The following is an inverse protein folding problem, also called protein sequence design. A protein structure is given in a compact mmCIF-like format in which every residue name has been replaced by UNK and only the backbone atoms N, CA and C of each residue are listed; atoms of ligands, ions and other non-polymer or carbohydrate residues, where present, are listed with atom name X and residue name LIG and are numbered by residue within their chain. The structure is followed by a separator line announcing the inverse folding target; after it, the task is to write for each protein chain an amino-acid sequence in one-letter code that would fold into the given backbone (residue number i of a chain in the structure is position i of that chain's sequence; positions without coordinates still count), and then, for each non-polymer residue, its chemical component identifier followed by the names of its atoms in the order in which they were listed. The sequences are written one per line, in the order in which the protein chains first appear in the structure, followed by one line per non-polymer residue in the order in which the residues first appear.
data_IF_828192368608
#
_entry.id   IF_828192368608
#
_cell.length_a   1.000
_cell.length_b   1.000
_cell.length_c   1.000
_cell.angle_alpha   90.00
_cell.angle_beta   90.00
_cell.angle_gamma   90.00
#
_symmetry.space_group_name_H-M   'P 1'
#
loop_
_entity.id
_entity.type
_entity.pdbx_description
1 polymer ?
#
# COMPACT_ATOMS: atom_id res chain seq x y z
N UNK A 1 -45.14 -23.78 -2.88
CA UNK A 1 -44.28 -22.61 -3.65
C UNK A 1 -43.07 -22.54 -3.18
N UNK A 2 -42.16 -21.81 -4.13
CA UNK A 2 -40.67 -22.86 -4.09
C UNK A 2 -40.25 -21.53 -2.92
N UNK A 3 -38.99 -21.76 -2.69
CA UNK A 3 -37.75 -21.29 -2.06
C UNK A 3 -36.83 -20.94 -3.42
N UNK A 4 -36.53 -19.69 -3.20
CA UNK A 4 -35.77 -18.99 -3.90
C UNK A 4 -34.91 -18.58 -3.32
N UNK A 5 -33.58 -19.72 -2.85
CA UNK A 5 -32.00 -19.53 -2.18
C UNK A 5 -31.46 -18.54 -3.23
N UNK A 6 -30.93 -17.51 -3.38
CA UNK A 6 -30.31 -16.86 -4.04
C UNK A 6 -29.18 -16.79 -2.96
N UNK A 7 -28.34 -17.77 -4.20
CA UNK A 7 -26.81 -18.52 -3.89
C UNK A 7 -25.54 -17.03 -4.16
N UNK A 8 -25.70 -16.27 -3.61
CA UNK A 8 -24.40 -15.18 -3.89
C UNK A 8 -23.09 -15.82 -3.56
N UNK A 9 -22.57 -15.97 -4.74
CA UNK A 9 -21.69 -16.88 -5.38
C UNK A 9 -20.11 -16.57 -4.46
N UNK A 10 -20.45 -16.29 -3.17
CA UNK A 10 -19.09 -15.28 -2.27
C UNK A 10 -18.54 -16.81 -1.93
N UNK A 11 -17.41 -16.71 -3.15
CA UNK A 11 -15.95 -17.26 -2.75
C UNK A 11 -15.20 -17.07 -1.46
N UNK A 12 -15.44 -18.15 -0.33
CA UNK A 12 -15.17 -18.01 0.74
C UNK A 12 -13.56 -17.98 0.70
N UNK A 13 -12.97 -16.12 1.23
CA UNK A 13 -11.74 -15.47 0.83
C UNK A 13 -11.25 -16.66 2.47
N UNK A 14 -10.51 -17.08 2.02
CA UNK A 14 -9.01 -18.03 3.07
C UNK A 14 -8.56 -16.85 3.62
N UNK A 15 -8.74 -16.94 4.56
CA UNK A 15 -7.79 -15.70 5.92
C UNK A 15 -7.00 -16.26 6.12
N UNK A 16 -5.61 -16.17 6.10
CA UNK A 16 -4.34 -16.96 6.56
C UNK A 16 -3.37 -15.78 6.86
N UNK A 17 -1.89 -15.81 7.45
CA UNK A 17 -0.92 -15.55 7.64
C UNK A 17 0.15 -16.23 7.17
N UNK A 18 0.28 -17.26 6.22
CA UNK A 18 0.73 -18.51 5.64
C UNK A 18 0.91 -17.97 4.01
N UNK A 19 0.05 -17.23 3.30
CA UNK A 19 0.37 -17.18 2.26
C UNK A 19 2.00 -17.17 1.19
N UNK A 20 1.67 -17.68 0.49
CA UNK A 20 3.27 -17.79 0.09
C UNK A 20 3.20 -17.58 -1.78
N UNK A 21 4.19 -16.92 -2.54
CA UNK A 21 4.32 -16.15 -3.77
C UNK A 21 5.29 -17.45 -4.15
N UNK A 22 5.44 -17.63 -5.30
CA UNK A 22 6.51 -18.59 -6.41
C UNK A 22 7.43 -17.86 -7.03
N UNK A 23 8.24 -17.46 -7.04
CA UNK A 23 8.86 -16.02 -7.49
C UNK A 23 10.36 -17.59 -8.27
N UNK A 24 10.47 -17.14 -9.33
CA UNK A 24 11.46 -17.45 -10.27
C UNK A 24 12.16 -17.23 -11.16
N UNK A 25 13.34 -17.51 -11.64
CA UNK A 25 14.57 -16.87 -12.49
C UNK A 25 14.27 -17.12 -13.80
N UNK A 26 13.84 -18.19 -13.85
CA UNK A 26 14.35 -18.98 -15.58
C UNK A 26 13.11 -19.79 -16.09
N UNK A 27 12.25 -19.40 -16.75
CA UNK A 27 11.59 -20.36 -17.53
C UNK A 27 11.80 -20.91 -18.36
N UNK A 28 11.60 -22.11 -18.99
CA UNK A 28 12.35 -23.00 -19.62
C UNK A 28 10.84 -23.36 -20.80
N UNK A 29 10.74 -22.57 -22.20
CA UNK A 29 10.06 -23.20 -22.69
C UNK A 29 10.69 -24.25 -23.59
N UNK A 30 9.91 -25.36 -23.46
CA UNK A 30 9.53 -26.72 -24.25
C UNK A 30 7.99 -26.87 -24.87
N UNK A 31 7.56 -28.02 -25.28
CA UNK A 31 6.30 -28.60 -25.41
C UNK A 31 5.01 -27.92 -24.03
N UNK A 32 5.95 -27.41 -23.18
CA UNK A 32 4.72 -27.08 -21.79
C UNK A 32 6.18 -26.00 -20.59
N UNK A 33 5.96 -24.80 -20.33
CA UNK A 33 6.67 -24.35 -19.83
C UNK A 33 7.23 -24.83 -18.53
N UNK A 34 8.24 -24.67 -17.89
CA UNK A 34 9.04 -25.31 -17.09
C UNK A 34 9.31 -24.61 -16.24
N UNK A 35 9.12 -24.10 -14.77
CA UNK A 35 9.45 -22.83 -14.18
C UNK A 35 10.66 -23.46 -13.50
N UNK A 36 12.01 -22.78 -13.62
CA UNK A 36 13.30 -23.08 -13.30
C UNK A 36 13.64 -22.15 -11.85
N UNK A 37 14.63 -23.13 -10.89
CA UNK A 37 15.05 -21.80 -9.92
C UNK A 37 13.91 -21.28 -8.76
N UNK A 38 13.29 -21.85 -8.90
CA UNK A 38 12.11 -21.46 -8.10
C UNK A 38 12.26 -21.07 -6.15
N UNK A 39 11.47 -20.08 -5.89
CA UNK A 39 12.01 -19.79 -4.47
C UNK A 39 10.54 -19.59 -3.58
N UNK A 40 10.11 -20.06 -2.75
CA UNK A 40 8.58 -19.50 -2.14
C UNK A 40 9.17 -18.18 -1.21
N UNK A 41 8.25 -16.79 -1.62
CA UNK A 41 8.38 -15.73 -0.66
C UNK A 41 7.19 -15.45 0.12
N UNK A 42 7.30 -15.20 1.01
CA UNK A 42 5.86 -14.07 1.85
C UNK A 42 5.21 -13.66 0.76
N UNK A 43 3.89 -13.63 0.58
CA UNK A 43 3.07 -13.10 -0.67
C UNK A 43 2.93 -11.77 -0.58
N UNK A 44 1.98 -11.33 0.79
CA UNK A 44 1.38 -9.90 0.89
C UNK A 44 2.87 -9.12 0.92
N UNK A 45 3.70 -9.07 1.14
CA UNK A 45 5.29 -8.15 2.11
C UNK A 45 6.16 -7.92 0.85
N UNK A 46 6.12 -9.55 0.12
CA UNK A 46 6.90 -9.37 -1.54
C UNK A 46 5.95 -8.52 -2.18
N UNK A 47 4.94 -8.51 -2.50
CA UNK A 47 3.92 -7.39 -3.51
C UNK A 47 4.00 -6.12 -3.27
N UNK A 48 3.52 -6.01 -1.63
CA UNK A 48 4.01 -4.65 -0.95
C UNK A 48 5.15 -3.58 -1.40
N UNK A 49 6.37 -4.49 -1.18
CA UNK A 49 7.66 -4.03 -1.60
C UNK A 49 7.92 -3.24 -2.57
N UNK A 50 7.65 -4.58 -3.82
CA UNK A 50 7.84 -4.49 -5.18
C UNK A 50 6.95 -4.23 -6.37
N UNK A 51 5.58 -4.38 -5.81
CA UNK A 51 4.66 -4.31 -7.09
C UNK A 51 4.93 -2.46 -7.15
N UNK A 52 4.72 -2.53 -8.47
CA UNK A 52 4.56 -1.08 -9.93
C UNK A 52 3.50 -0.32 -9.21
N UNK A 53 2.22 -0.95 -9.09
CA UNK A 53 1.21 0.25 -8.61
C UNK A 53 0.03 -0.90 -7.55
N UNK A 54 -0.23 -0.02 -6.42
CA UNK A 54 -0.78 -0.34 -5.02
C UNK A 54 -1.85 0.38 -5.32
N UNK A 55 -3.19 -0.14 -5.10
CA UNK A 55 -4.56 1.16 -5.34
C UNK A 55 -5.13 0.55 -4.25
N UNK A 56 -5.97 1.56 -3.29
CA UNK A 56 -6.54 1.12 -2.04
C UNK A 56 -7.93 1.52 -1.95
N UNK A 57 -8.77 0.81 -1.26
CA UNK A 57 -9.84 1.49 -1.20
C UNK A 57 -9.87 2.59 0.36
N UNK A 58 -10.93 3.36 1.14
CA UNK A 58 -10.68 4.75 1.66
C UNK A 58 -10.22 3.87 3.30
N UNK A 59 -10.21 2.82 3.50
CA UNK A 59 -9.73 2.07 5.08
C UNK A 59 -8.82 1.13 4.93
N UNK A 60 -8.30 1.26 3.96
CA UNK A 60 -7.09 0.60 3.25
C UNK A 60 -7.20 -1.12 3.63
N UNK A 61 -8.33 -1.80 3.95
CA UNK A 61 -8.66 -3.10 3.80
C UNK A 61 -9.01 -3.87 2.58
N UNK A 62 -9.02 -3.26 1.26
CA UNK A 62 -8.73 -4.00 -0.02
C UNK A 62 -7.77 -3.37 -0.48
N UNK A 63 -6.63 -3.94 -0.92
CA UNK A 63 -5.76 -3.30 -1.68
C UNK A 63 -5.58 -4.26 -3.02
N UNK A 64 -5.26 -3.25 -4.45
CA UNK A 64 -4.84 -4.09 -5.56
C UNK A 64 -3.50 -3.96 -6.09
N UNK A 65 -2.94 -4.95 -5.99
CA UNK A 65 -1.78 -4.83 -6.70
C UNK A 65 -1.28 -5.40 -8.15
N UNK A 66 -0.54 -4.36 -8.79
CA UNK A 66 -0.52 -4.55 -10.18
C UNK A 66 -1.45 -5.09 -10.95
N UNK A 67 -2.93 -4.40 -10.71
CA UNK A 67 -4.50 -4.93 -11.41
C UNK A 67 -4.89 -6.25 -12.21
N UNK A 68 -3.48 -7.36 -10.41
CA UNK A 68 -3.81 -8.86 -10.88
C UNK A 68 -4.30 -9.39 -9.60
N UNK A 69 -3.45 -8.86 -8.15
CA UNK A 69 -4.01 -9.63 -7.42
C UNK A 69 -4.14 -8.46 -6.08
N UNK A 70 -5.20 -9.01 -6.06
CA UNK A 70 -6.04 -8.59 -4.88
C UNK A 70 -5.41 -9.19 -3.31
N UNK A 71 -5.33 -8.40 -2.29
CA UNK A 71 -5.14 -8.38 -0.99
C UNK A 71 -6.49 -8.13 0.29
N UNK A 72 -6.76 -8.54 0.44
CA UNK A 72 -8.12 -8.09 1.87
C UNK A 72 -7.50 -8.36 3.24
N UNK A 73 -8.28 -7.19 4.02
CA UNK A 73 -7.80 -7.34 5.16
C UNK A 73 -9.15 -7.43 6.27
N UNK A 74 -9.05 -7.85 7.10
CA UNK A 74 -10.09 -8.38 7.81
C UNK A 74 -10.29 -6.55 8.92
N UNK A 75 -8.76 -6.51 9.06
CA UNK A 75 -8.89 -5.21 10.19
C UNK A 75 -8.09 -4.08 9.91
N UNK A 76 -9.33 -2.69 9.64
CA UNK A 76 -8.26 -1.67 8.73
C UNK A 76 -7.28 -1.05 9.46
N UNK A 77 -7.52 -1.17 11.17
CA UNK A 77 -6.08 -0.36 11.96
C UNK A 77 -4.82 -1.55 11.51
N UNK A 78 -4.91 -2.81 10.96
CA UNK A 78 -3.61 -3.60 10.64
C UNK A 78 -3.40 -2.97 9.56
N UNK A 79 -3.88 -2.90 8.58
CA UNK A 79 -3.93 -2.17 7.30
C UNK A 79 -3.27 -1.20 7.15
N UNK A 80 -3.36 -0.14 8.08
CA UNK A 80 -3.06 1.40 7.80
C UNK A 80 -1.62 1.09 8.61
N UNK A 81 -1.55 0.09 9.55
CA UNK A 81 -0.07 0.02 9.98
C UNK A 81 1.32 -0.63 9.15
N UNK A 82 0.27 -1.71 8.23
CA UNK A 82 1.22 -2.65 7.15
C UNK A 82 1.35 -1.57 6.02
N UNK A 83 0.89 -0.71 5.76
CA UNK A 83 0.81 0.54 4.95
C UNK A 83 2.12 1.84 5.02
N UNK A 84 1.77 2.24 6.52
CA UNK A 84 2.65 3.00 7.14
C UNK A 84 4.52 2.40 6.92
N UNK A 85 4.60 1.17 7.18
CA UNK A 85 5.48 0.38 7.62
C UNK A 85 5.95 0.33 6.11
N UNK A 86 5.06 0.32 5.25
CA UNK A 86 5.45 -0.01 3.84
C UNK A 86 5.86 1.48 2.90
N UNK A 87 5.46 2.43 3.02
CA UNK A 87 5.71 3.85 2.32
C UNK A 87 6.88 4.05 3.32
N UNK A 88 7.25 4.00 4.60
CA UNK A 88 8.66 4.16 5.29
C UNK A 88 9.80 3.07 4.43
N UNK A 89 9.22 2.13 4.30
CA UNK A 89 10.64 1.16 3.93
C UNK A 89 10.90 1.47 2.15
N UNK A 90 9.65 1.63 1.58
CA UNK A 90 10.21 2.02 -0.04
C UNK A 90 10.59 3.67 0.05
N UNK A 91 10.49 4.82 0.63
CA UNK A 91 11.03 5.78 1.06
C UNK A 91 12.35 5.44 1.23
N UNK A 92 12.64 4.91 2.33
CA UNK A 92 14.12 4.69 2.51
C UNK A 92 15.04 4.18 2.11
N UNK A 93 14.57 2.97 1.15
CA UNK A 93 15.24 2.27 0.07
C UNK A 93 15.41 3.46 -1.12
N UNK A 94 14.58 4.19 -1.42
CA UNK A 94 14.49 5.30 -2.82
C UNK A 94 15.58 6.06 -2.05
N UNK A 95 15.81 6.39 -1.07
CA UNK A 95 16.70 7.57 -0.53
C UNK A 95 18.39 7.20 -0.54
N UNK A 96 18.05 5.91 -0.11
CA UNK A 96 19.62 5.46 -0.40
C UNK A 96 20.09 4.52 -1.41
N UNK A 97 19.16 4.35 -2.30
CA UNK A 97 19.20 4.21 -3.51
C UNK A 97 19.82 5.75 -4.45
N UNK A 98 18.97 6.85 -4.22
CA UNK A 98 19.82 7.86 -4.65
C UNK A 98 20.80 8.53 -4.42
N UNK A 99 21.00 8.21 -3.01
CA UNK A 99 22.38 8.72 -2.19
C UNK A 99 23.56 7.83 -2.81
N UNK A 100 23.66 6.51 -3.11
CA UNK A 100 24.37 5.60 -3.64
C UNK A 100 24.92 5.77 -4.94
N UNK A 101 23.43 5.84 -5.69
CA UNK A 101 24.15 6.62 -7.16
C UNK A 101 24.58 7.70 -7.27
N UNK A 102 24.47 9.32 -6.06
CA UNK A 102 25.16 10.46 -6.52
C UNK A 102 26.44 10.09 -6.18
N UNK A 103 26.85 9.08 -4.99
CA UNK A 103 28.11 8.94 -4.38
C UNK A 103 28.72 8.11 -5.67
N UNK A 104 28.08 7.00 -6.95
CA UNK A 104 28.92 6.18 -7.46
C UNK A 104 29.30 7.14 -8.79
N UNK A 105 28.40 8.35 -8.91
CA UNK A 105 28.68 9.38 -10.08
C UNK A 105 29.66 10.75 -9.30
N UNK A 106 30.62 10.65 -8.15
CA UNK A 106 30.92 11.65 -7.86
C UNK A 106 32.21 10.95 -7.90
N UNK A 107 32.63 9.41 -8.00
CA UNK A 107 33.65 8.98 -7.15
C UNK A 107 34.38 8.11 -8.75
N UNK A 108 34.20 8.84 -9.48
CA UNK A 108 35.07 8.87 -11.13
C UNK A 108 36.35 9.55 -10.31
N UNK A 109 36.59 9.89 -9.25
CA UNK A 109 38.40 10.12 -8.28
C UNK A 109 37.91 10.03 -6.85
N UNK A 110 38.43 9.08 -5.93
CA UNK A 110 38.84 9.16 -5.03
C UNK A 110 37.79 7.76 -3.81
N UNK A 111 38.94 7.08 -3.98
CA UNK A 111 38.59 5.57 -2.85
C UNK A 111 36.95 6.02 -1.42
N UNK A 112 36.43 5.26 -1.31
CA UNK A 112 36.28 4.20 -0.31
C UNK A 112 35.89 5.20 0.82
N UNK A 113 35.73 6.01 1.20
CA UNK A 113 35.55 6.69 2.38
C UNK A 113 33.87 6.39 2.49
N UNK A 114 33.59 5.40 3.09
CA UNK A 114 32.62 4.69 4.03
C UNK A 114 31.81 5.74 4.29
N UNK A 115 30.68 6.65 4.03
CA UNK A 115 30.50 7.75 4.62
C UNK A 115 29.39 6.69 6.19
N UNK A 116 29.51 7.03 7.35
CA UNK A 116 28.72 6.52 8.60
C UNK A 116 27.13 6.94 8.40
N UNK A 117 27.29 7.72 7.53
CA UNK A 117 25.25 7.66 7.02
C UNK A 117 24.36 6.88 6.08
N UNK A 118 25.40 6.68 5.31
CA UNK A 118 24.77 5.34 4.75
C UNK A 118 24.85 4.41 4.62
N UNK A 119 25.70 3.38 5.59
CA UNK A 119 25.75 2.66 6.46
C UNK A 119 24.38 2.07 7.61
N UNK A 120 24.93 3.60 8.24
CA UNK A 120 23.83 3.72 9.19
C UNK A 120 22.32 3.40 8.94
N UNK A 121 22.12 4.07 7.82
CA UNK A 121 20.94 3.94 7.31
C UNK A 121 20.31 2.76 6.67
N UNK A 122 21.38 2.22 5.99
CA UNK A 122 21.48 0.51 5.27
C UNK A 122 21.10 -0.59 6.43
N UNK A 123 21.57 -0.39 7.64
CA UNK A 123 21.59 -1.68 8.63
C UNK A 123 20.08 -1.06 9.09
N UNK A 124 20.32 0.41 9.73
CA UNK A 124 18.25 -0.26 9.53
C UNK A 124 17.16 -0.27 9.04
N UNK A 125 17.31 0.30 8.08
CA UNK A 125 16.63 -0.61 6.55
C UNK A 125 17.13 -1.86 6.53
N UNK A 126 17.94 -2.83 6.95
CA UNK A 126 17.77 -3.85 7.16
C UNK A 126 17.24 -4.45 8.12
N UNK A 127 17.21 -3.80 9.02
CA UNK A 127 16.47 -4.72 10.21
C UNK A 127 15.06 -3.81 10.14
N UNK A 128 14.74 -2.91 9.86
CA UNK A 128 12.89 -2.61 9.57
C UNK A 128 12.35 -4.01 8.30
N UNK A 129 13.26 -4.24 7.36
CA UNK A 129 13.15 -5.34 6.19
C UNK A 129 12.85 -6.47 6.82
N UNK A 130 13.56 -6.87 7.80
CA UNK A 130 13.22 -8.37 8.68
C UNK A 130 12.24 -8.33 9.30
N UNK A 131 11.61 -7.11 9.72
CA UNK A 131 10.77 -7.05 11.13
C UNK A 131 9.38 -6.90 10.05
N UNK A 132 9.68 -6.27 9.05
CA UNK A 132 8.33 -6.36 8.19
C UNK A 132 8.30 -7.39 7.21
N UNK A 133 8.77 -8.42 6.88
CA UNK A 133 8.83 -10.11 6.47
C UNK A 133 8.32 -10.57 7.76
N UNK A 134 9.22 -10.40 8.59
CA UNK A 134 8.49 -11.45 10.29
C UNK A 134 7.08 -11.25 10.14
N UNK A 135 6.40 -9.88 9.88
CA UNK A 135 5.20 -9.22 10.67
C UNK A 135 4.37 -10.60 9.66
N UNK A 136 3.47 -10.57 10.83
CA UNK A 136 2.69 -11.86 10.75
C UNK A 136 1.16 -11.19 10.85
N UNK A 137 0.62 -10.63 9.59
CA UNK A 137 -1.05 -10.02 9.84
C UNK A 137 -1.74 -11.05 9.03
N UNK A 138 -2.86 -11.31 9.09
CA UNK A 138 -3.84 -12.17 8.71
C UNK A 138 -4.39 -11.61 7.85
N UNK A 139 -4.27 -12.27 6.80
CA UNK A 139 -4.67 -11.51 5.12
C UNK A 139 -5.75 -12.79 4.56
N UNK A 140 -6.11 -12.51 3.37
CA UNK A 140 -7.21 -12.78 2.08
C UNK A 140 -6.17 -12.62 0.74
N UNK A 141 -5.35 -13.07 0.25
CA UNK A 141 -5.30 -13.16 -1.27
C UNK A 141 -6.30 -13.68 -2.56
N UNK A 142 -6.32 -12.70 -3.54
CA UNK A 142 -6.97 -13.69 -4.09
C UNK A 142 -6.26 -12.89 -5.72
N UNK A 143 -6.50 -13.64 -7.27
CA UNK A 143 -6.60 -13.10 -8.51
C UNK A 143 -7.82 -12.83 -8.99
N UNK A 144 -7.40 -11.55 -9.27
CA UNK A 144 -8.30 -10.70 -9.97
C UNK A 144 -8.56 -11.21 -11.69
N UNK A 145 -9.41 -11.07 -12.29
CA UNK A 145 -9.51 -11.24 -13.64
C UNK A 145 -9.66 -9.61 -14.40
N UNK A 146 -9.28 -9.85 -15.57
CA UNK A 146 -9.66 -8.04 -16.09
C UNK A 146 -11.11 -8.19 -16.18
N UNK A 147 -11.83 -8.80 -16.39
CA UNK A 147 -13.53 -8.49 -16.74
C UNK A 147 -14.28 -7.92 -15.36
N UNK A 148 -13.46 -8.67 -14.09
CA UNK A 148 -13.94 -8.19 -12.90
C UNK A 148 -13.16 -6.34 -12.35
N UNK A 149 -12.39 -6.27 -12.91
CA UNK A 149 -11.71 -4.62 -12.59
C UNK A 149 -12.87 -3.82 -13.01
N UNK A 150 -13.74 -3.44 -13.91
CA UNK A 150 -14.36 -2.67 -13.95
C UNK A 150 -15.53 -2.45 -12.49
N UNK A 151 -15.89 -3.84 -12.29
CA UNK A 151 -16.64 -3.94 -11.06
C UNK A 151 -15.96 -3.41 -9.75
N UNK A 152 -14.58 -3.70 -9.81
CA UNK A 152 -14.02 -3.41 -8.40
C UNK A 152 -13.55 -1.61 -7.98
N UNK A 153 -13.35 -1.17 -9.74
CA UNK A 153 -12.82 0.18 -9.28
C UNK A 153 -14.18 0.84 -8.70
N UNK A 154 -14.04 2.30 -8.59
CA UNK A 154 -14.89 3.18 -8.40
C UNK A 154 -15.43 3.30 -9.74
N UNK A 155 -16.60 3.76 -9.98
CA UNK A 155 -16.61 4.44 -11.20
C UNK A 155 -16.80 5.88 -11.34
N UNK A 156 -15.29 6.30 -12.44
CA UNK A 156 -15.12 7.84 -12.32
C UNK A 156 -16.39 8.66 -13.31
N UNK A 157 -16.70 9.50 -12.40
CA UNK A 157 -17.83 10.54 -13.56
C UNK A 157 -17.15 11.82 -14.36
N UNK A 158 -16.60 11.17 -15.52
CA UNK A 158 -16.15 11.97 -16.80
C UNK A 158 -17.28 12.87 -17.25
N UNK A 159 -18.41 12.89 -16.58
CA UNK A 159 -19.26 13.50 -17.30
C UNK A 159 -19.36 14.98 -16.97
N UNK A 160 -19.41 16.31 -17.73
CA UNK A 160 -19.58 17.44 -17.57
C UNK A 160 -19.71 18.13 -16.24
N UNK A 161 -18.79 18.91 -16.25
CA UNK A 161 -18.58 20.08 -15.19
C UNK A 161 -19.90 21.11 -15.53
N UNK A 162 -21.02 20.86 -15.65
CA UNK A 162 -21.76 21.96 -15.40
C UNK A 162 -23.21 21.48 -14.68
N UNK A 163 -23.19 20.94 -13.75
CA UNK A 163 -24.40 21.35 -12.76
C UNK A 163 -23.92 21.70 -11.12
N UNK A 164 -24.39 22.54 -10.55
CA UNK A 164 -23.76 23.34 -9.12
C UNK A 164 -24.71 22.60 -8.14
N UNK A 165 -24.13 21.04 -8.06
CA UNK A 165 -24.22 20.96 -6.91
C UNK A 165 -23.47 19.75 -6.28
N UNK A 166 -21.92 20.16 -6.34
CA UNK A 166 -21.16 19.69 -5.89
C UNK A 166 -20.76 19.04 -4.31
N UNK A 167 -21.70 17.94 -3.98
CA UNK A 167 -21.33 17.34 -3.09
C UNK A 167 -20.79 16.09 -3.06
N UNK A 168 -18.99 16.61 -2.52
CA UNK A 168 -18.21 15.89 -1.83
C UNK A 168 -18.06 14.40 -2.26
N UNK A 169 -17.91 14.18 -3.48
CA UNK A 169 -17.00 12.56 -3.82
C UNK A 169 -16.06 13.09 -3.86
N UNK A 170 -14.89 12.80 -2.94
CA UNK A 170 -13.96 12.69 -2.95
C UNK A 170 -12.71 11.32 -3.82
N UNK A 171 -12.72 12.32 -4.77
CA UNK A 171 -12.21 11.53 -5.96
C UNK A 171 -10.93 10.61 -5.62
N UNK A 172 -10.34 9.80 -6.32
CA UNK A 172 -9.51 8.95 -6.17
C UNK A 172 -8.08 10.12 -5.84
N UNK A 173 -7.25 9.37 -5.28
CA UNK A 173 -6.27 10.82 -4.70
C UNK A 173 -4.51 9.59 -4.83
N UNK A 174 -3.87 9.96 -6.04
CA UNK A 174 -2.28 10.00 -6.31
C UNK A 174 -1.85 10.11 -5.23
N UNK A 175 -1.29 9.21 -4.34
CA UNK A 175 -0.66 9.68 -3.46
C UNK A 175 1.19 9.79 -3.76
N UNK A 176 1.45 8.47 -3.96
CA UNK A 176 2.49 8.73 -4.72
C UNK A 176 2.78 7.85 -5.97
N UNK A 177 3.72 7.49 -6.68
CA UNK A 177 3.86 7.51 -8.02
C UNK A 177 2.94 6.01 -8.47
N UNK A 178 3.44 4.80 -7.06
CA UNK A 178 2.74 3.45 -7.23
C UNK A 178 1.75 3.90 -5.92
N UNK A 179 1.55 4.45 -5.18
CA UNK A 179 0.00 4.34 -4.44
C UNK A 179 -1.48 5.62 -4.48
N UNK A 180 -2.22 4.62 -5.05
CA UNK A 180 -3.71 5.18 -5.44
C UNK A 180 -4.86 4.85 -4.16
N UNK A 181 -4.78 6.27 -3.41
CA UNK A 181 -6.10 5.98 -2.29
C UNK A 181 -7.19 6.47 -3.01
N UNK A 182 -8.24 5.39 -2.39
CA UNK A 182 -9.64 5.48 -2.38
C UNK A 182 -10.08 5.69 -3.78
N UNK A 183 -9.16 4.47 -4.61
CA UNK A 183 -9.63 4.32 -6.17
C UNK A 183 -10.56 2.91 -6.29
N UNK A 184 -10.61 2.16 -5.18
CA UNK A 184 -11.36 0.65 -4.90
C UNK A 184 -13.12 0.83 -4.17
N UNK A 185 -13.52 0.31 -4.60
CA UNK A 185 -15.25 -0.13 -3.87
C UNK A 185 -14.85 -0.85 -2.96
N UNK A 186 -14.87 -0.61 -1.42
CA UNK A 186 -15.07 -1.82 -0.19
C UNK A 186 -16.14 -2.47 -0.58
N UNK A 187 -15.57 -3.92 0.36
CA UNK A 187 -16.65 -5.21 0.23
C UNK A 187 -17.63 -4.58 0.72
N UNK A 188 -18.06 -4.22 1.38
CA UNK A 188 -19.39 -3.40 2.11
C UNK A 188 -20.48 -2.46 1.49
N UNK A 189 -19.55 -2.54 0.04
CA UNK A 189 -20.08 -1.41 -0.85
C UNK A 189 -21.80 -1.92 -1.78
N UNK A 190 -21.81 -3.06 -1.26
CA UNK A 190 -22.75 -3.62 -1.98
C UNK A 190 -24.34 -3.28 -1.14
N UNK A 191 -24.24 -2.32 -0.41
CA UNK A 191 -25.45 -2.25 0.82
C UNK A 191 -26.07 -0.71 1.47
N UNK A 192 -25.30 0.19 0.88
CA UNK A 192 -25.52 1.71 1.18
C UNK A 192 -24.61 2.79 0.45
N UNK A 193 -25.12 3.76 -0.06
CA UNK A 193 -24.47 5.07 -0.77
C UNK A 193 -23.75 5.60 0.32
N UNK A 194 -24.32 5.41 2.05
CA UNK A 194 -23.82 6.35 2.91
C UNK A 194 -22.81 6.26 3.43
N UNK A 195 -22.46 4.72 3.33
CA UNK A 195 -21.08 3.97 4.03
C UNK A 195 -19.84 4.28 3.47
N UNK A 196 -19.84 4.68 1.67
CA UNK A 196 -19.41 4.92 1.09
C UNK A 196 -18.62 6.40 1.38
N UNK A 197 -19.46 7.31 1.66
CA UNK A 197 -19.26 8.99 1.88
C UNK A 197 -19.09 8.88 3.52
N UNK A 198 -19.27 8.30 4.53
CA UNK A 198 -18.98 8.49 5.42
C UNK A 198 -17.78 7.98 5.76
N UNK A 199 -17.69 6.49 5.10
CA UNK A 199 -15.82 6.26 5.10
C UNK A 199 -14.45 7.36 4.95
N UNK A 200 -14.61 8.02 4.20
CA UNK A 200 -13.98 9.17 3.30
C UNK A 200 -13.92 10.20 4.10
N UNK A 201 -14.79 10.58 4.80
CA UNK A 201 -15.00 11.93 5.64
C UNK A 201 -15.10 11.81 7.27
N UNK A 202 -14.83 10.64 7.54
CA UNK A 202 -15.46 9.97 8.99
C UNK A 202 -13.70 10.30 9.76
N UNK A 203 -13.59 11.20 10.65
CA UNK A 203 -12.26 11.29 11.33
C UNK A 203 -12.30 10.78 12.52
N UNK A 204 -12.05 9.92 12.96
CA UNK A 204 -11.73 8.89 14.14
C UNK A 204 -10.72 9.39 15.05
N UNK A 205 -10.86 9.29 16.49
CA UNK A 205 -9.98 9.84 17.45
C UNK A 205 -8.73 9.44 17.68
N UNK A 206 -7.45 9.37 17.28
CA UNK A 206 -6.19 8.57 17.69
C UNK A 206 -5.27 9.42 18.00
N UNK A 207 -4.57 9.21 18.87
CA UNK A 207 -3.42 9.28 19.69
C UNK A 207 -1.66 8.59 18.79
N UNK A 208 -1.19 9.49 18.26
CA UNK A 208 -0.32 8.68 17.70
C UNK A 208 0.83 8.72 18.74
N UNK A 209 1.40 7.07 18.63
CA UNK A 209 2.14 6.60 19.50
C UNK A 209 4.14 7.00 19.50
N UNK A 210 4.01 7.82 18.66
CA UNK A 210 5.99 8.86 18.61
C UNK A 210 5.48 9.71 18.81
N UNK A 211 4.45 10.60 18.92
CA UNK A 211 4.74 12.12 19.26
C UNK A 211 3.62 12.36 20.51
N UNK A 212 2.73 11.14 20.57
CA UNK A 212 1.53 11.26 21.50
C UNK A 212 0.76 12.65 21.31
N UNK A 213 0.73 13.30 20.10
CA UNK A 213 -0.40 14.33 19.92
C UNK A 213 -1.87 13.42 19.84
N UNK A 214 -2.96 13.81 20.13
CA UNK A 214 -4.38 13.70 19.86
C UNK A 214 -4.80 13.89 18.90
N UNK A 215 -5.16 13.61 17.89
CA UNK A 215 -5.66 14.06 16.62
C UNK A 215 -6.94 13.71 16.21
N UNK A 216 -7.96 14.33 15.32
CA UNK A 216 -9.01 13.99 14.63
C UNK A 216 -7.94 13.50 13.33
N UNK A 217 -8.05 12.40 12.74
CA UNK A 217 -7.72 12.43 11.32
C UNK A 217 -8.61 10.92 10.80
N UNK A 218 -8.68 11.00 9.32
CA UNK A 218 -8.91 9.89 8.38
C UNK A 218 -7.72 9.28 8.35
N UNK A 219 -8.36 7.95 7.85
CA UNK A 219 -7.14 6.79 7.32
C UNK A 219 -5.71 7.10 7.06
N UNK A 220 -6.03 8.17 5.16
CA UNK A 220 -4.69 8.74 4.57
C UNK A 220 -4.24 9.43 5.69
N UNK A 221 -4.69 10.61 6.30
CA UNK A 221 -3.63 11.81 6.99
C UNK A 221 -3.41 10.76 8.63
N UNK A 222 -3.92 9.96 8.90
CA UNK A 222 -3.17 8.77 9.86
C UNK A 222 -1.92 7.90 9.57
N UNK A 223 -2.01 7.48 8.18
CA UNK A 223 -0.75 7.07 7.90
C UNK A 223 0.04 8.21 7.18
N UNK A 224 -0.38 8.96 6.79
CA UNK A 224 0.87 9.96 6.45
C UNK A 224 1.41 10.68 7.49
N UNK A 225 0.62 10.64 8.77
CA UNK A 225 1.08 11.71 9.69
C UNK A 225 2.22 10.94 10.34
N UNK A 226 1.67 9.29 10.32
CA UNK A 226 2.79 8.57 11.27
C UNK A 226 4.18 8.24 10.51
N UNK A 227 3.98 8.05 8.69
CA UNK A 227 5.28 8.12 8.35
C UNK A 227 6.20 9.11 8.69
N UNK A 228 5.19 10.06 8.46
CA UNK A 228 6.26 11.69 8.64
C UNK A 228 6.93 11.31 10.62
N UNK A 229 6.17 11.31 11.44
CA UNK A 229 6.64 11.30 13.01
C UNK A 229 7.42 10.20 13.00
N UNK A 230 7.31 8.87 12.17
CA UNK A 230 8.08 7.60 12.67
C UNK A 230 10.20 8.28 12.32
N UNK A 231 9.87 8.98 11.00
CA UNK A 231 11.29 9.87 10.07
C UNK A 231 11.76 10.36 11.15
N UNK A 232 11.05 11.59 11.92
CA UNK A 232 11.68 12.55 12.84
C UNK A 232 11.67 11.91 14.24
N UNK A 233 11.00 11.03 15.07
CA UNK A 233 11.53 10.60 16.02
C UNK A 233 12.77 9.53 15.97
N UNK A 234 12.85 9.11 14.92
CA UNK A 234 14.29 7.89 14.64
C UNK A 234 14.91 8.74 13.35
N UNK A 235 15.99 9.42 14.11
CA UNK A 235 17.16 9.63 13.52
C UNK A 235 17.04 9.90 11.49
N UNK A 236 16.31 11.17 11.35
CA UNK A 236 16.37 11.66 10.04
C UNK A 236 16.96 12.77 10.17
N UNK A 237 17.96 13.78 10.02
CA UNK A 237 18.02 15.41 10.23
C UNK A 237 17.15 15.40 8.78
N UNK A 238 16.63 16.74 8.94
CA UNK A 238 16.37 17.93 8.37
C UNK A 238 15.55 17.45 6.60
N UNK A 239 14.62 17.83 7.27
CA UNK A 239 13.27 17.90 5.83
C UNK A 239 13.38 19.28 5.63
N UNK A 240 13.18 19.23 4.12
CA UNK A 240 13.05 20.36 3.29
C UNK A 240 12.43 20.12 2.06
N UNK A 241 12.58 18.97 1.32
CA UNK A 241 12.25 18.65 -0.52
C UNK A 241 11.39 17.36 -0.48
N UNK A 242 10.88 16.64 0.15
CA UNK A 242 10.67 15.20 -0.56
C UNK A 242 9.39 14.65 0.20
N UNK A 243 8.91 15.42 1.82
CA UNK A 243 7.62 14.56 2.10
C UNK A 243 6.53 15.74 2.52
N UNK A 244 6.35 16.22 1.45
CA UNK A 244 4.88 16.74 1.98
C UNK A 244 3.93 16.70 1.31
N UNK A 245 3.45 15.05 1.99
CA UNK A 245 1.81 14.92 1.31
C UNK A 245 0.76 16.19 1.30
N UNK A 246 1.07 16.85 0.33
CA UNK A 246 -0.31 18.21 0.50
C UNK A 246 -1.01 17.13 0.06
N UNK A 247 -1.79 16.88 1.46
CA UNK A 247 -3.64 16.56 1.01
C UNK A 247 -4.28 18.31 0.77
N UNK A 248 -4.01 18.44 -0.72
CA UNK A 248 -4.82 19.38 -1.55
C UNK A 248 -6.82 19.22 -0.80
N UNK A 249 -6.53 19.79 0.06
CA UNK A 249 -8.32 20.49 0.86
C UNK A 249 -9.18 20.91 -0.87
#
# INVERSE_FOLDING_TARGET
SAKTTTSSNNKKQVFSNRHELLVYVTLLETNKPYIMNVMRTPAMQTLFLYASTIETNNDFTRILCDQWLEVTFENAETAQGVISSLLLLRNARDLLLQMTLQDLNKSIDVELLSKPRTYQLQHLLSMKMADFLENSCVYAIRRVLSAELDTIYRPQNVENADDDDSTIRKESTKINEYLTYNCLRSNDDQESFWSEYAGSTMQIHWVCPYCNEDILVNPAERVAHENQCQLSCEYFPSREKYFRIKLVN
#
